data_IF_576524396580
#
_entry.id   IF_576524396580
#
_cell.length_a   1.000
_cell.length_b   1.000
_cell.length_c   1.000
_cell.angle_alpha   90.00
_cell.angle_beta   90.00
_cell.angle_gamma   90.00
#
_symmetry.space_group_name_H-M   'P 1'
#
loop_
_entity.id
_entity.type
_entity.pdbx_description
1 polymer ?
#
# COMPACT_ATOMS: atom_id res chain seq x y z
N UNK A 1 -14.42 9.42 -22.07
CA UNK A 1 -12.32 9.50 -21.81
C UNK A 1 -11.86 9.76 -20.38
N UNK A 2 -10.99 8.53 -19.96
CA UNK A 2 -11.07 8.26 -18.54
C UNK A 2 -9.84 9.57 -18.26
N UNK A 3 -10.17 10.47 -17.53
CA UNK A 3 -8.75 11.51 -17.52
C UNK A 3 -7.43 10.97 -16.48
N UNK A 4 -6.58 10.95 -17.40
CA UNK A 4 -5.70 10.26 -16.60
C UNK A 4 -5.10 10.73 -15.13
N UNK A 5 -5.69 10.37 -13.91
CA UNK A 5 -5.81 11.04 -12.29
C UNK A 5 -4.31 11.26 -12.56
N UNK A 6 -4.49 12.95 -12.39
CA UNK A 6 -3.47 13.78 -11.84
C UNK A 6 -3.04 13.71 -10.93
N UNK A 7 -4.01 13.61 -9.97
CA UNK A 7 -3.73 12.81 -8.37
C UNK A 7 -2.99 11.89 -8.12
N UNK A 8 -2.79 10.64 -9.29
CA UNK A 8 -2.04 9.54 -8.24
C UNK A 8 -0.71 9.41 -8.92
N UNK A 9 -0.31 10.16 -9.79
CA UNK A 9 1.38 9.96 -10.60
C UNK A 9 2.58 10.56 -9.39
N UNK A 10 2.12 11.29 -8.57
CA UNK A 10 2.74 11.73 -8.01
C UNK A 10 2.97 11.22 -5.97
N UNK A 11 1.94 10.58 -6.02
CA UNK A 11 1.98 10.19 -4.74
C UNK A 11 3.06 9.07 -4.49
N UNK A 12 3.39 9.37 -3.06
CA UNK A 12 4.69 8.37 -2.45
C UNK A 12 3.63 7.77 -1.29
N UNK A 13 3.71 6.02 -1.50
CA UNK A 13 2.90 5.58 -0.09
C UNK A 13 3.93 4.99 0.57
N UNK A 14 4.08 5.49 1.86
CA UNK A 14 5.08 4.66 2.94
C UNK A 14 4.02 3.97 3.62
N UNK A 15 4.51 2.45 3.37
CA UNK A 15 4.40 1.04 3.88
C UNK A 15 5.52 1.09 5.42
N UNK A 16 4.40 0.42 6.26
CA UNK A 16 4.90 0.02 7.72
C UNK A 16 4.43 -1.43 7.76
N UNK A 17 5.64 -2.14 8.54
CA UNK A 17 4.71 -3.50 9.18
C UNK A 17 4.77 -3.40 10.75
N UNK A 18 4.16 -3.52 11.32
CA UNK A 18 3.98 -3.40 12.98
C UNK A 18 4.17 -2.11 13.40
N UNK A 19 4.22 -1.25 12.94
CA UNK A 19 4.31 0.63 12.93
C UNK A 19 5.62 0.56 12.57
N UNK A 20 6.56 -0.29 12.34
CA UNK A 20 7.97 0.10 11.32
C UNK A 20 7.91 0.82 10.01
N UNK A 21 8.37 2.19 9.59
CA UNK A 21 8.10 2.10 8.01
C UNK A 21 8.89 0.88 7.59
N UNK A 22 8.98 0.30 6.60
CA UNK A 22 9.64 -0.59 5.69
C UNK A 22 10.21 -0.09 4.57
N UNK A 23 9.18 0.53 3.61
CA UNK A 23 9.54 1.24 2.30
C UNK A 23 8.72 2.13 2.26
N UNK A 24 8.73 3.02 1.47
CA UNK A 24 8.14 4.05 0.14
C UNK A 24 8.06 3.28 -1.58
N UNK A 25 6.96 3.82 -1.50
CA UNK A 25 6.36 2.80 -3.01
C UNK A 25 5.48 3.80 -3.95
N UNK A 26 5.80 4.21 -5.45
CA UNK A 26 5.34 4.77 -6.46
C UNK A 26 4.40 4.09 -6.88
N UNK A 27 3.88 5.08 -8.12
CA UNK A 27 2.36 4.86 -8.72
C UNK A 27 3.62 3.70 -10.23
N UNK A 28 3.28 2.58 -10.22
CA UNK A 28 4.01 1.14 -11.02
C UNK A 28 4.94 1.16 -11.04
N UNK A 29 5.20 1.32 -9.47
CA UNK A 29 6.27 0.14 -8.55
C UNK A 29 5.90 -0.66 -8.36
N UNK A 30 6.74 -2.06 -8.10
CA UNK A 30 6.20 -3.20 -7.22
C UNK A 30 7.43 -3.57 -6.14
N UNK A 31 7.10 -3.96 -4.79
CA UNK A 31 7.76 -4.26 -4.30
C UNK A 31 7.26 -5.98 -4.05
N UNK A 32 8.63 -6.54 -2.93
CA UNK A 32 8.16 -8.10 -2.17
C UNK A 32 9.46 -7.76 -1.27
N UNK A 33 8.88 -8.21 0.67
CA UNK A 33 9.09 -7.94 1.44
C UNK A 33 9.13 -9.72 2.06
N UNK A 34 9.90 -10.01 2.10
CA UNK A 34 10.46 -11.21 2.61
C UNK A 34 10.37 -11.30 4.12
N UNK A 35 9.68 -11.63 5.03
CA UNK A 35 9.01 -11.83 6.48
C UNK A 35 9.30 -13.30 6.84
N UNK A 36 9.49 -13.48 8.41
CA UNK A 36 9.27 -14.82 8.78
C UNK A 36 7.52 -15.02 8.86
N UNK A 37 7.17 -16.18 8.95
CA UNK A 37 5.77 -16.62 9.30
C UNK A 37 5.18 -16.14 10.32
N UNK A 38 3.96 -15.33 10.40
CA UNK A 38 3.37 -14.33 11.45
C UNK A 38 2.20 -13.68 11.13
N UNK A 39 1.94 -13.07 12.03
CA UNK A 39 0.79 -11.88 12.08
C UNK A 39 1.55 -10.50 11.93
N UNK A 40 1.07 -9.83 11.08
CA UNK A 40 1.28 -8.40 10.88
C UNK A 40 0.39 -7.08 10.71
N UNK A 41 0.68 -6.17 11.60
CA UNK A 41 -0.37 -5.04 11.23
C UNK A 41 0.29 -3.99 9.86
N UNK A 42 -0.41 -3.90 8.83
CA UNK A 42 0.30 -3.18 8.00
C UNK A 42 -0.63 -2.06 7.87
N UNK A 43 0.30 -1.14 8.21
CA UNK A 43 -0.44 -0.03 7.31
C UNK A 43 0.32 1.41 6.25
N UNK A 44 -0.65 1.77 5.70
CA UNK A 44 -0.22 2.30 4.74
C UNK A 44 -0.72 4.00 4.67
N UNK A 45 0.56 4.73 4.57
CA UNK A 45 0.59 6.29 4.25
C UNK A 45 -0.08 6.39 2.74
N UNK A 46 -0.26 7.38 2.42
CA UNK A 46 -0.20 8.46 1.53
C UNK A 46 0.31 9.81 2.01
N UNK A 47 1.18 10.87 1.18
CA UNK A 47 1.54 12.05 1.00
C UNK A 47 2.33 12.58 0.49
N UNK A 48 2.64 14.00 0.58
CA UNK A 48 3.62 14.38 -0.20
C UNK A 48 2.82 15.29 -1.43
N UNK A 49 3.74 16.21 -2.03
CA UNK A 49 2.97 16.79 -2.97
C UNK A 49 1.80 17.42 -3.07
N UNK A 50 1.09 16.67 -4.12
CA UNK A 50 -0.19 17.42 -4.31
C UNK A 50 -1.17 16.04 -4.10
N UNK A 51 -1.18 15.13 -3.35
CA UNK A 51 -1.46 13.64 -2.17
C UNK A 51 -2.50 13.99 -0.78
N UNK A 52 -3.50 13.65 -0.94
CA UNK A 52 -4.38 14.02 0.47
C UNK A 52 -3.42 12.66 1.12
N UNK A 53 -3.52 13.23 2.69
CA UNK A 53 -2.54 12.93 3.62
C UNK A 53 -3.74 12.07 4.41
N UNK A 54 -4.02 10.85 3.58
CA UNK A 54 -4.97 9.39 4.39
C UNK A 54 -3.94 8.33 4.81
N UNK A 55 -4.76 7.47 5.18
CA UNK A 55 -3.94 6.36 6.03
C UNK A 55 -4.63 4.62 5.93
N UNK A 56 -4.48 3.99 5.52
CA UNK A 56 -5.36 2.60 5.72
C UNK A 56 -4.46 1.38 6.51
N UNK A 57 -5.30 0.46 7.32
CA UNK A 57 -4.15 -0.05 7.67
C UNK A 57 -4.98 -1.79 7.52
N UNK A 58 -4.35 -3.15 7.81
CA UNK A 58 -4.76 -4.43 7.65
C UNK A 58 -4.51 -5.24 8.52
N UNK A 59 -4.58 -6.07 9.50
CA UNK A 59 -3.82 -7.43 9.70
C UNK A 59 -3.55 -8.22 8.85
N UNK A 60 -2.63 -9.37 8.92
CA UNK A 60 -1.92 -9.68 7.65
C UNK A 60 -1.66 -11.37 8.68
N UNK A 61 -2.13 -12.41 8.16
CA UNK A 61 -1.16 -13.68 8.71
C UNK A 61 -0.57 -14.19 7.31
N UNK A 62 0.73 -14.06 7.71
CA UNK A 62 1.63 -15.49 5.95
C UNK A 62 2.00 -16.77 7.38
N UNK A 63 1.50 -17.57 6.59
CA UNK A 63 1.99 -19.39 6.61
C UNK A 63 3.40 -19.12 6.52
N UNK A 64 4.00 -20.35 6.67
CA UNK A 64 5.46 -20.94 6.04
C UNK A 64 5.20 -21.48 4.69
N UNK A 65 5.99 -20.37 3.78
CA UNK A 65 5.72 -20.56 2.58
C UNK A 65 5.03 -20.06 1.58
N UNK A 66 4.34 -19.41 2.18
CA UNK A 66 2.85 -18.34 2.07
C UNK A 66 3.04 -17.13 0.88
N UNK A 67 2.57 -16.34 -0.05
CA UNK A 67 2.72 -15.87 -0.77
C UNK A 67 1.28 -15.04 -0.96
N UNK A 68 1.44 -13.59 -0.84
CA UNK A 68 0.29 -13.23 -0.25
C UNK A 68 0.52 -11.41 -1.44
N UNK A 69 -0.22 -11.38 -2.46
CA UNK A 69 -0.01 -10.19 -3.50
C UNK A 69 -0.76 -9.47 -3.31
N UNK A 70 -0.76 -7.83 -3.10
CA UNK A 70 -1.61 -7.16 -2.53
C UNK A 70 -1.76 -5.78 -3.70
N UNK A 71 -2.42 -5.13 -4.31
CA UNK A 71 -2.94 -4.01 -4.57
C UNK A 71 -2.94 -2.68 -4.39
N UNK A 72 -2.10 -1.54 -3.72
CA UNK A 72 -2.65 -0.50 -3.43
C UNK A 72 -3.68 0.66 -4.58
N UNK A 73 -4.85 0.77 -4.15
CA UNK A 73 -5.99 1.77 -4.83
C UNK A 73 -6.00 2.47 -4.27
N UNK A 74 -5.59 4.12 -4.63
CA UNK A 74 -6.77 5.14 -4.89
C UNK A 74 -7.67 6.04 -5.18
N UNK A 75 -8.77 5.00 -5.10
CA UNK A 75 -9.85 5.40 -6.52
C UNK A 75 -10.62 7.12 -5.90
N UNK A 76 -10.64 7.65 -7.00
CA UNK A 76 -11.30 8.97 -6.63
C UNK A 76 -12.41 9.43 -5.88
N UNK A 77 -12.94 8.44 -5.15
CA UNK A 77 -13.65 8.69 -3.67
C UNK A 77 -12.73 9.08 -2.43
N UNK A 78 -11.27 8.85 -3.07
CA UNK A 78 -10.42 9.00 -1.62
C UNK A 78 -10.17 7.93 -0.45
N UNK A 79 -10.69 7.46 -0.66
CA UNK A 79 -10.44 5.83 0.22
C UNK A 79 -9.52 5.13 -0.43
N UNK A 80 -8.21 4.89 0.42
CA UNK A 80 -7.05 4.12 0.45
C UNK A 80 -7.53 3.24 0.72
N UNK A 81 -7.05 1.83 0.09
CA UNK A 81 -7.15 0.57 -0.12
C UNK A 81 -6.21 -0.24 -0.24
N UNK A 82 -6.27 -1.71 0.59
CA UNK A 82 -4.99 -2.64 0.13
C UNK A 82 -5.98 -3.55 -0.57
N UNK A 83 -5.67 -4.24 -1.29
CA UNK A 83 -6.67 -4.96 -1.95
C UNK A 83 -5.77 -6.22 -2.14
N UNK A 84 -6.20 -7.49 -1.68
CA UNK A 84 -5.83 -9.06 -2.37
C UNK A 84 -6.00 -8.96 -3.60
N UNK A 85 -4.82 -9.66 -4.34
CA UNK A 85 -4.74 -9.84 -5.61
C UNK A 85 -4.98 -11.49 -5.52
N UNK A 86 -6.12 -12.14 -6.13
CA UNK A 86 -6.42 -13.63 -6.06
C UNK A 86 -5.53 -14.65 -7.07
#
# INVERSE_FOLDING_TARGET
MRDKGFHGSACTHAISLNNEKVMDIRQSEAATLYVSPGSYFVKLDTGGGACPNISTSQNLTINGGERQVYRILLPSDGNLRLTREQ
#
